data_IF_847046099580
#
_entry.id   IF_847046099580
#
_cell.length_a   1.000
_cell.length_b   1.000
_cell.length_c   1.000
_cell.angle_alpha   90.00
_cell.angle_beta   90.00
_cell.angle_gamma   90.00
#
_symmetry.space_group_name_H-M   'P 1'
#
loop_
_entity.id
_entity.type
_entity.pdbx_description
1 polymer ?
#
# COMPACT_ATOMS: atom_id res chain seq x y z
N UNK A 1 24.26 0.17 39.47
CA UNK A 1 22.85 -0.48 39.17
C UNK A 1 22.33 0.67 38.70
N UNK A 2 21.75 0.83 37.47
CA UNK A 2 20.86 1.56 36.20
C UNK A 2 19.56 1.17 36.98
N UNK A 3 18.95 1.90 37.33
CA UNK A 3 17.09 1.12 37.23
C UNK A 3 16.67 1.00 36.21
N UNK A 4 16.17 -0.53 35.62
CA UNK A 4 15.78 -0.24 34.61
C UNK A 4 14.86 -0.29 34.36
N UNK A 5 14.18 0.84 34.01
CA UNK A 5 12.46 1.39 33.87
C UNK A 5 11.92 0.52 34.04
N UNK A 6 11.04 0.02 34.90
CA UNK A 6 9.82 -0.90 34.31
C UNK A 6 9.27 -0.93 33.06
N UNK A 7 9.50 -1.09 32.13
CA UNK A 7 8.46 -0.99 31.16
C UNK A 7 6.78 -1.03 31.11
N UNK A 8 6.44 -0.48 31.80
CA UNK A 8 4.73 -0.22 32.06
C UNK A 8 4.00 -1.43 31.09
N UNK A 9 3.80 -2.94 31.28
CA UNK A 9 3.16 -3.68 30.05
C UNK A 9 1.49 -3.02 30.85
N UNK A 10 1.32 -2.48 29.59
CA UNK A 10 -0.36 -2.24 29.53
C UNK A 10 -1.44 -3.26 30.14
N UNK A 11 -2.07 -2.62 31.02
CA UNK A 11 -2.84 -4.34 31.42
C UNK A 11 -3.80 -4.48 30.12
N UNK A 12 -4.81 -5.09 29.95
CA UNK A 12 -5.91 -5.69 29.17
C UNK A 12 -6.79 -4.55 29.01
N UNK A 13 -7.23 -4.09 30.28
CA UNK A 13 -8.23 -3.05 30.36
C UNK A 13 -8.09 -1.74 29.99
N UNK A 14 -6.51 -1.03 29.98
CA UNK A 14 -5.88 -0.08 29.48
C UNK A 14 -6.07 -0.41 28.00
N UNK A 15 -5.83 -1.05 27.10
CA UNK A 15 -5.63 -1.72 25.74
C UNK A 15 -7.09 -1.42 25.07
N UNK A 16 -8.58 -2.10 25.62
CA UNK A 16 -9.70 -1.94 25.71
C UNK A 16 -10.04 -0.65 25.98
N UNK A 17 -9.22 0.29 26.92
CA UNK A 17 -10.21 2.00 27.33
C UNK A 17 -9.69 2.41 25.72
N UNK A 18 -8.51 2.44 25.98
CA UNK A 18 -7.29 3.21 24.84
C UNK A 18 -7.92 2.71 23.24
N UNK A 19 -8.59 1.97 23.11
CA UNK A 19 -9.08 1.44 21.56
C UNK A 19 -10.30 1.69 21.43
N UNK A 20 -11.28 2.18 22.43
CA UNK A 20 -13.09 1.75 22.81
C UNK A 20 -13.37 2.92 21.70
N UNK A 21 -12.83 4.36 21.22
CA UNK A 21 -13.13 5.55 21.13
C UNK A 21 -13.86 5.27 19.25
N UNK A 22 -14.95 5.62 18.74
CA UNK A 22 -15.92 4.69 17.76
C UNK A 22 -15.11 5.83 16.73
N UNK A 23 -14.70 5.35 15.46
CA UNK A 23 -14.40 6.69 14.25
C UNK A 23 -15.21 7.70 13.99
N UNK A 24 -15.70 8.52 13.94
CA UNK A 24 -16.41 9.93 13.77
C UNK A 24 -16.97 9.34 12.76
N UNK A 25 -18.51 9.08 12.50
CA UNK A 25 -19.24 8.82 11.50
C UNK A 25 -19.33 9.96 10.04
N UNK A 26 -18.63 11.09 10.37
CA UNK A 26 -18.63 12.09 9.20
C UNK A 26 -17.77 11.25 8.23
N UNK A 27 -16.15 10.46 8.94
CA UNK A 27 -15.82 10.04 7.93
C UNK A 27 -15.97 8.91 7.13
N UNK A 28 -17.17 8.12 7.43
CA UNK A 28 -17.67 7.52 6.67
C UNK A 28 -18.42 7.64 5.71
N UNK A 29 -19.43 8.89 6.15
CA UNK A 29 -20.09 9.14 5.56
C UNK A 29 -19.43 10.08 4.45
N UNK A 30 -18.39 11.15 4.38
CA UNK A 30 -17.94 11.52 3.74
C UNK A 30 -17.33 10.63 2.50
N UNK A 31 -16.52 9.21 2.99
CA UNK A 31 -16.11 8.04 2.32
C UNK A 31 -17.19 7.62 1.66
N UNK A 32 -18.56 7.17 2.00
CA UNK A 32 -19.30 6.97 0.93
C UNK A 32 -20.41 7.90 -0.31
N UNK A 33 -20.10 9.16 0.07
CA UNK A 33 -20.37 10.33 -0.48
C UNK A 33 -19.01 10.18 -1.37
N UNK A 34 -18.02 10.35 -1.24
CA UNK A 34 -17.23 9.84 -2.90
C UNK A 34 -17.20 9.24 -3.58
N UNK A 35 -17.34 8.02 -3.37
CA UNK A 35 -17.35 6.85 -3.52
C UNK A 35 -18.58 6.53 -4.71
N UNK A 36 -19.89 7.44 -4.10
CA UNK A 36 -20.90 7.08 -4.77
C UNK A 36 -20.37 7.93 -6.03
N UNK A 37 -20.33 9.71 -5.48
CA UNK A 37 -19.84 10.19 -6.97
C UNK A 37 -18.83 10.04 -7.95
N UNK A 38 -17.64 9.21 -7.64
CA UNK A 38 -16.76 8.54 -8.56
C UNK A 38 -17.61 7.19 -9.03
N UNK A 39 -18.30 6.37 -8.95
CA UNK A 39 -18.93 5.41 -9.41
C UNK A 39 -19.90 6.27 -10.18
N UNK A 40 -20.91 7.09 -9.85
CA UNK A 40 -21.50 7.74 -11.23
C UNK A 40 -20.66 8.54 -12.15
N UNK A 41 -19.69 9.32 -11.56
CA UNK A 41 -18.96 9.92 -12.99
C UNK A 41 -18.13 8.53 -13.73
N UNK A 42 -17.59 7.58 -13.27
CA UNK A 42 -17.26 6.35 -14.06
C UNK A 42 -18.67 5.73 -14.67
N UNK A 43 -19.18 5.17 -14.57
CA UNK A 43 -20.52 5.14 -14.93
C UNK A 43 -21.25 5.59 -16.10
N UNK A 44 -21.16 6.71 -16.21
CA UNK A 44 -21.62 7.96 -17.23
C UNK A 44 -20.76 7.94 -17.95
N UNK A 45 -19.48 7.95 -17.91
CA UNK A 45 -18.20 8.09 -19.06
C UNK A 45 -18.14 6.58 -19.84
N UNK A 46 -18.52 5.57 -19.04
CA UNK A 46 -18.49 4.08 -19.53
C UNK A 46 -19.40 3.89 -20.69
N UNK A 47 -20.72 4.19 -20.25
CA UNK A 47 -21.86 4.37 -20.76
C UNK A 47 -21.72 4.94 -22.25
N UNK A 48 -21.41 6.29 -21.94
CA UNK A 48 -21.05 7.76 -23.26
C UNK A 48 -19.70 6.85 -24.13
N UNK A 49 -19.39 6.21 -23.83
CA UNK A 49 -17.83 5.62 -24.67
C UNK A 49 -16.48 5.92 -24.92
N UNK A 50 -16.35 7.11 -23.32
CA UNK A 50 -15.64 8.01 -23.27
C UNK A 50 -14.35 6.85 -22.43
N UNK A 51 -13.25 7.10 -23.27
CA UNK A 51 -12.05 6.12 -22.90
C UNK A 51 -11.12 6.77 -22.00
N UNK A 52 -11.15 8.21 -22.09
CA UNK A 52 -10.96 8.95 -20.33
C UNK A 52 -11.43 8.57 -19.17
N UNK A 53 -12.67 7.87 -19.08
CA UNK A 53 -13.04 7.53 -17.96
C UNK A 53 -12.78 5.91 -17.24
N UNK A 54 -12.32 5.05 -18.32
CA UNK A 54 -11.59 4.03 -18.24
C UNK A 54 -9.83 4.32 -18.25
N UNK A 55 -9.44 5.14 -18.49
CA UNK A 55 -8.02 5.28 -18.54
C UNK A 55 -7.98 6.01 -16.82
N UNK A 56 -8.66 6.42 -16.41
CA UNK A 56 -8.88 7.42 -15.18
C UNK A 56 -8.82 5.74 -13.93
N UNK A 57 -9.97 5.09 -14.51
CA UNK A 57 -10.01 4.20 -13.49
C UNK A 57 -8.43 2.94 -13.18
N UNK A 58 -7.87 3.06 -14.47
CA UNK A 58 -6.72 2.21 -14.51
C UNK A 58 -5.78 3.11 -13.55
N UNK A 59 -5.18 4.35 -13.79
CA UNK A 59 -4.38 5.19 -13.36
C UNK A 59 -4.39 5.46 -11.87
N UNK A 60 -5.74 5.22 -11.52
CA UNK A 60 -6.03 5.41 -9.94
C UNK A 60 -6.27 3.88 -9.31
N UNK A 61 -6.00 2.58 -9.95
CA UNK A 61 -6.31 1.59 -9.26
C UNK A 61 -4.71 1.06 -9.32
N UNK A 62 -3.79 1.42 -10.37
CA UNK A 62 -1.83 1.38 -10.45
C UNK A 62 -1.70 2.15 -8.89
N UNK A 63 -2.27 3.22 -8.31
CA UNK A 63 -2.18 4.23 -7.30
C UNK A 63 -2.68 3.23 -6.17
N UNK A 64 -3.76 2.89 -5.91
CA UNK A 64 -4.64 2.53 -4.53
C UNK A 64 -3.79 0.56 -4.56
N UNK A 65 -4.03 0.44 -5.51
CA UNK A 65 -4.01 -1.50 -5.71
C UNK A 65 -2.22 -1.40 -5.11
N UNK A 66 -1.16 -1.02 -5.31
CA UNK A 66 -0.16 -0.83 -4.98
C UNK A 66 0.05 0.06 -4.09
N UNK A 67 -0.56 1.32 -3.02
CA UNK A 67 -0.31 1.64 -1.76
C UNK A 67 -0.60 0.49 -1.31
N UNK A 68 -1.46 -0.09 -1.12
CA UNK A 68 -2.26 -1.15 -0.55
C UNK A 68 -1.78 -2.36 -0.23
N UNK A 69 -0.92 -2.96 -1.20
CA UNK A 69 0.01 -4.13 -1.26
C UNK A 69 0.84 -3.83 -0.46
N UNK A 70 1.70 -2.76 -0.90
CA UNK A 70 2.94 -2.40 -0.06
C UNK A 70 3.23 -2.01 0.99
N UNK A 71 1.96 -1.43 1.68
CA UNK A 71 1.80 -1.84 3.34
C UNK A 71 1.70 -3.02 3.81
N UNK A 72 1.09 -3.74 3.25
CA UNK A 72 0.63 -5.18 3.76
C UNK A 72 2.20 -5.96 4.13
N UNK A 73 2.62 -5.62 2.74
CA UNK A 73 4.05 -6.37 2.27
C UNK A 73 5.35 -5.61 3.78
N UNK A 74 5.22 -4.35 3.63
CA UNK A 74 5.61 -3.47 4.81
C UNK A 74 5.08 -4.17 6.12
N UNK A 75 4.18 -4.52 6.40
CA UNK A 75 4.25 -5.50 7.62
C UNK A 75 4.76 -6.49 7.41
N UNK A 76 4.60 -6.98 7.23
CA UNK A 76 5.46 -8.68 6.36
C UNK A 76 7.29 -8.24 6.99
N UNK A 77 7.75 -7.07 6.44
CA UNK A 77 9.19 -6.63 6.77
C UNK A 77 9.05 -6.52 8.15
N UNK A 78 8.25 -5.80 9.11
CA UNK A 78 8.37 -5.50 10.05
C UNK A 78 8.76 -7.30 10.94
N UNK A 79 7.95 -7.96 10.29
CA UNK A 79 7.86 -9.19 11.36
C UNK A 79 9.65 -9.71 10.94
N UNK A 80 10.20 -9.72 9.06
CA UNK A 80 11.00 -10.01 9.17
C UNK A 80 12.10 -9.68 9.99
N UNK A 81 12.14 -8.24 9.83
CA UNK A 81 13.55 -7.69 10.86
C UNK A 81 12.86 -7.45 12.42
N UNK A 82 12.07 -8.67 13.27
CA UNK A 82 11.88 -8.41 14.36
C UNK A 82 11.38 -7.16 15.51
N UNK A 83 11.00 -6.63 14.16
CA UNK A 83 10.53 -4.92 14.99
C UNK A 83 10.09 -5.02 16.20
N UNK A 84 9.99 -4.26 17.21
CA UNK A 84 9.57 -4.06 18.26
C UNK A 84 9.16 -2.75 18.21
N UNK A 85 9.25 -1.71 17.82
CA UNK A 85 9.13 -0.25 17.54
C UNK A 85 7.92 -0.07 17.23
N UNK A 86 7.43 -1.08 16.20
CA UNK A 86 6.25 -0.51 14.95
C UNK A 86 5.13 -1.48 15.76
N UNK A 87 5.13 -2.13 17.66
CA UNK A 87 4.18 -2.89 17.62
C UNK A 87 2.76 -1.96 17.96
N UNK A 88 2.99 -0.57 18.69
CA UNK A 88 1.34 0.32 18.73
C UNK A 88 1.02 0.30 17.34
N UNK A 89 1.62 0.60 16.35
CA UNK A 89 1.41 1.99 15.18
C UNK A 89 1.01 0.63 14.12
N UNK A 90 2.05 -0.57 13.57
CA UNK A 90 1.63 -1.35 12.56
C UNK A 90 0.53 -2.48 12.38
N UNK A 91 -0.52 -2.33 13.45
CA UNK A 91 -1.98 -2.49 12.93
C UNK A 91 -2.75 -1.68 12.39
N UNK A 92 -2.45 0.14 12.05
CA UNK A 92 -2.97 0.89 11.24
C UNK A 92 -2.61 0.50 9.71
N UNK A 93 -1.43 0.14 9.62
CA UNK A 93 -1.35 -0.15 8.25
C UNK A 93 -2.03 -1.35 7.92
N UNK A 94 -2.02 -2.99 8.54
CA UNK A 94 -2.77 -4.15 7.89
C UNK A 94 -4.00 -3.78 7.42
N UNK A 95 -4.69 -2.67 8.05
CA UNK A 95 -6.11 -2.20 7.43
C UNK A 95 -6.15 -2.15 5.75
N UNK A 96 -5.01 -1.45 5.26
CA UNK A 96 -4.60 -1.11 4.40
C UNK A 96 -5.10 -2.86 3.09
N UNK A 97 -5.10 -3.63 3.77
CA UNK A 97 -5.56 -5.30 3.18
C UNK A 97 -7.20 -5.28 2.82
N UNK A 98 -8.16 -4.64 3.42
CA UNK A 98 -9.43 -4.69 3.23
C UNK A 98 -9.79 -4.14 1.97
N UNK A 99 -8.67 -2.69 1.33
CA UNK A 99 -9.21 -2.48 -0.21
C UNK A 99 -8.67 -3.78 -1.46
N UNK A 100 -7.95 -5.02 -1.24
CA UNK A 100 -7.12 -5.61 -2.13
C UNK A 100 -8.46 -6.23 -2.74
N UNK A 101 -9.16 -7.12 -1.98
CA UNK A 101 -10.56 -7.86 -2.42
C UNK A 101 -11.17 -6.83 -3.59
N UNK A 102 -11.50 -5.68 -3.31
CA UNK A 102 -12.10 -4.57 -3.86
C UNK A 102 -10.95 -4.33 -5.46
N UNK A 103 -9.77 -4.04 -5.12
CA UNK A 103 -8.99 -4.28 -6.02
C UNK A 103 -8.66 -5.24 -7.22
N UNK A 104 -8.91 -6.29 -7.01
CA UNK A 104 -9.02 -7.68 -7.34
C UNK A 104 -10.44 -7.40 -8.34
N UNK A 105 -11.50 -6.83 -7.78
CA UNK A 105 -12.85 -7.16 -8.35
C UNK A 105 -12.77 -5.68 -9.90
N UNK A 106 -12.25 -4.67 -9.70
CA UNK A 106 -11.73 -3.73 -9.76
C UNK A 106 -10.80 -3.72 -11.29
N UNK A 107 -9.79 -4.39 -11.04
CA UNK A 107 -9.05 -5.08 -12.37
C UNK A 107 -9.69 -6.23 -13.09
N UNK A 108 -10.57 -7.19 -12.51
CA UNK A 108 -11.21 -7.58 -13.29
C UNK A 108 -12.29 -6.40 -14.42
N UNK A 109 -12.39 -6.00 -13.64
CA UNK A 109 -13.42 -4.32 -14.87
C UNK A 109 -12.36 -3.97 -15.65
N UNK A 110 -11.20 -2.97 -15.10
CA UNK A 110 -10.50 -2.79 -16.35
C UNK A 110 -9.78 -3.19 -17.25
N UNK A 111 -9.81 -5.02 -17.25
CA UNK A 111 -9.81 -6.29 -18.35
C UNK A 111 -11.03 -6.05 -19.49
N UNK A 112 -12.13 -5.75 -18.61
CA UNK A 112 -13.80 -5.45 -19.27
C UNK A 112 -13.41 -4.32 -20.35
N UNK A 113 -12.83 -3.21 -19.98
CA UNK A 113 -12.57 -2.08 -20.62
C UNK A 113 -11.13 -2.12 -21.42
N UNK A 114 -10.49 -3.11 -21.30
CA UNK A 114 -9.18 -3.17 -22.10
C UNK A 114 -8.91 -2.49 -23.35
N UNK A 115 -9.94 -2.04 -24.72
CA UNK A 115 -9.85 -1.80 -25.65
C UNK A 115 -9.91 -0.46 -25.34
N UNK A 116 -10.41 0.84 -23.87
CA UNK A 116 -10.06 1.89 -23.90
C UNK A 116 -8.50 2.34 -23.25
N UNK A 117 -7.85 1.33 -22.96
CA UNK A 117 -6.57 1.74 -22.46
C UNK A 117 -5.38 1.24 -22.62
N UNK A 118 -5.65 -0.05 -23.15
CA UNK A 118 -4.31 -0.46 -23.58
C UNK A 118 -4.24 -0.47 -24.92
N UNK A 119 -2.97 -0.22 -25.77
CA UNK A 119 -2.72 -0.18 -27.52
C UNK A 119 -2.97 -1.76 -28.05
N UNK A 120 -2.66 -2.65 -27.29
CA UNK A 120 -2.15 -4.23 -27.47
C UNK A 120 -3.76 -4.57 -27.58
N UNK A 121 -4.71 -4.19 -26.70
CA UNK A 121 -6.10 -4.48 -27.75
C UNK A 121 -6.68 -4.11 -29.04
N UNK A 122 -5.75 -3.04 -29.72
CA UNK A 122 -5.95 -3.09 -31.42
C UNK A 122 -4.93 -3.06 -32.08
N UNK A 123 -3.88 -2.76 -31.56
CA UNK A 123 -2.51 -2.75 -32.54
C UNK A 123 -1.97 -4.18 -32.72
N UNK A 124 -1.55 -4.54 -33.76
CA UNK A 124 -0.85 -5.89 -33.74
C UNK A 124 0.56 -5.55 -33.21
N UNK A 125 1.01 -6.48 -32.28
CA UNK A 125 2.33 -6.19 -32.24
C UNK A 125 3.37 -6.85 -32.91
N UNK A 126 4.05 -6.61 -33.55
CA UNK A 126 4.78 -6.82 -34.60
C UNK A 126 6.36 -7.41 -33.98
N UNK A 127 6.55 -7.20 -32.89
CA UNK A 127 8.07 -8.15 -32.39
C UNK A 127 7.35 -9.45 -32.15
N UNK A 128 7.66 -10.67 -32.52
CA UNK A 128 7.56 -11.91 -32.37
C UNK A 128 7.20 -12.35 -30.96
N UNK A 129 8.75 -12.01 -30.21
CA UNK A 129 8.87 -11.97 -28.84
C UNK A 129 7.91 -11.69 -28.20
N UNK A 130 7.07 -10.40 -28.20
CA UNK A 130 6.33 -9.80 -27.40
C UNK A 130 5.35 -10.33 -28.05
N UNK A 131 4.30 -10.59 -29.20
CA UNK A 131 3.70 -11.32 -29.42
C UNK A 131 3.09 -12.23 -28.51
N UNK A 132 4.24 -13.34 -28.47
CA UNK A 132 3.68 -14.22 -26.79
C UNK A 132 3.37 -13.93 -25.96
N UNK A 133 4.04 -13.09 -25.21
CA UNK A 133 3.65 -12.13 -24.25
C UNK A 133 2.56 -11.67 -23.86
N UNK A 134 2.49 -11.02 -24.80
CA UNK A 134 1.34 -9.89 -24.65
C UNK A 134 -0.04 -10.64 -25.35
N UNK A 135 -0.11 -11.95 -25.96
CA UNK A 135 -1.56 -12.37 -26.14
C UNK A 135 -2.73 -11.68 -24.90
N UNK A 136 -3.72 -11.58 -25.40
CA UNK A 136 -4.38 -11.01 -24.45
C UNK A 136 -5.10 -12.14 -23.41
N UNK A 137 -5.22 -13.36 -23.90
CA UNK A 137 -5.62 -14.55 -23.09
C UNK A 137 -4.57 -14.83 -22.00
N UNK A 138 -3.49 -15.08 -22.58
CA UNK A 138 -1.96 -15.03 -21.60
C UNK A 138 -1.74 -13.75 -20.42
N UNK A 139 -1.79 -12.81 -20.89
CA UNK A 139 -1.84 -11.77 -20.20
C UNK A 139 -3.06 -11.63 -19.16
N UNK A 140 -4.02 -11.54 -19.83
CA UNK A 140 -5.13 -11.08 -18.61
C UNK A 140 -5.42 -12.38 -17.65
N UNK A 141 -5.36 -13.75 -18.03
CA UNK A 141 -5.38 -14.73 -16.75
C UNK A 141 -3.84 -14.80 -15.94
N UNK A 142 -3.05 -14.19 -16.47
CA UNK A 142 -1.40 -14.13 -15.97
C UNK A 142 -2.16 -13.20 -14.96
N UNK A 143 -2.07 -11.66 -15.27
CA UNK A 143 -2.21 -10.75 -14.07
C UNK A 143 -3.69 -11.02 -13.05
N UNK A 144 -4.59 -11.65 -13.79
CA UNK A 144 -5.73 -12.16 -12.71
C UNK A 144 -5.52 -12.95 -11.32
N UNK A 145 -4.45 -13.74 -12.18
CA UNK A 145 -3.97 -15.40 -11.27
C UNK A 145 -3.05 -14.84 -10.29
N UNK A 146 -1.92 -13.61 -10.70
CA UNK A 146 -1.26 -13.35 -10.06
C UNK A 146 -2.05 -12.21 -9.05
N UNK A 147 -2.55 -11.82 -9.24
CA UNK A 147 -3.40 -10.53 -7.92
C UNK A 147 -4.07 -11.78 -7.52
N UNK A 148 -4.67 -12.79 -7.74
CA UNK A 148 -5.71 -13.54 -7.03
C UNK A 148 -4.72 -14.48 -5.69
N UNK A 149 -3.79 -14.20 -6.08
CA UNK A 149 -2.96 -15.30 -5.27
C UNK A 149 -1.94 -14.36 -4.36
N UNK A 150 -1.71 -13.23 -4.50
CA UNK A 150 -0.78 -12.08 -3.78
C UNK A 150 -2.27 -11.63 -2.41
N UNK A 151 -3.42 -11.48 -3.33
CA UNK A 151 -4.39 -11.17 -2.58
C UNK A 151 -4.81 -12.30 -1.31
N UNK A 152 -4.76 -12.85 -2.00
CA UNK A 152 -5.03 -14.69 -1.07
C UNK A 152 -3.96 -14.94 -0.13
N UNK A 153 -2.62 -14.65 -0.46
CA UNK A 153 -1.80 -14.52 0.53
C UNK A 153 -1.63 -13.51 1.36
N UNK A 154 -1.97 -11.63 0.71
CA UNK A 154 -2.18 -10.75 2.18
C UNK A 154 -3.02 -10.92 3.15
N UNK A 155 -4.28 -11.74 2.45
CA UNK A 155 -5.73 -11.68 3.59
C UNK A 155 -5.38 -12.49 4.50
N UNK A 156 -4.32 -14.15 4.26
CA UNK A 156 -4.36 -14.86 4.58
C UNK A 156 -3.32 -14.42 6.26
N UNK A 157 -2.21 -13.59 5.45
CA UNK A 157 -1.26 -12.78 6.22
C UNK A 157 -2.07 -12.27 7.64
N UNK A 158 -2.83 -11.33 6.99
CA UNK A 158 -3.59 -10.78 8.44
C UNK A 158 -4.59 -11.40 8.91
N UNK A 159 -5.19 -12.44 8.18
CA UNK A 159 -5.90 -12.65 8.60
C UNK A 159 -5.42 -13.76 10.62
N UNK A 160 -4.30 -14.35 9.69
CA UNK A 160 -3.02 -14.68 11.15
C UNK A 160 -2.62 -13.59 12.05
N UNK A 161 -2.72 -12.52 11.69
CA UNK A 161 -2.25 -11.42 12.92
C UNK A 161 -3.19 -11.08 13.82
N UNK A 162 -4.59 -10.88 12.76
CA UNK A 162 -5.54 -10.39 13.50
C UNK A 162 -6.17 -11.60 14.54
N UNK A 163 -6.07 -12.95 14.50
CA UNK A 163 -6.79 -13.59 14.85
C UNK A 163 -5.95 -13.98 16.64
N UNK A 164 -4.91 -13.66 16.77
CA UNK A 164 -4.10 -13.10 18.08
C UNK A 164 -4.51 -12.20 19.05
N UNK A 165 -5.31 -11.19 18.35
CA UNK A 165 -5.48 -10.14 18.86
C UNK A 165 -7.28 -10.32 19.40
N UNK A 166 -7.71 -10.93 18.40
CA UNK A 166 -9.10 -11.30 18.53
C UNK A 166 -9.48 -12.04 19.42
N UNK A 167 -8.20 -13.37 19.91
CA UNK A 167 -9.09 -14.10 20.69
C UNK A 167 -8.84 -13.43 22.05
N UNK A 168 -7.76 -12.84 22.37
CA UNK A 168 -8.08 -11.53 23.59
C UNK A 168 -8.53 -10.28 23.97
N UNK A 169 -9.39 -9.88 23.02
CA UNK A 169 -10.52 -8.87 22.95
C UNK A 169 -11.71 -9.75 22.07
N UNK A 170 -12.72 -11.15 22.89
CA UNK A 170 -13.77 -11.07 21.52
C UNK A 170 -14.78 -9.75 21.15
N UNK A 171 -15.07 -9.46 22.36
CA UNK A 171 -16.00 -8.27 22.19
C UNK A 171 -15.74 -7.19 21.61
N UNK A 172 -14.56 -6.48 20.89
CA UNK A 172 -13.87 -5.24 20.25
C UNK A 172 -14.31 -5.23 19.24
N UNK A 173 -15.04 -5.01 18.59
CA UNK A 173 -15.35 -4.63 16.82
C UNK A 173 -17.20 -4.39 16.50
N UNK A 174 -17.56 -4.06 15.75
CA UNK A 174 -18.54 -3.85 14.59
C UNK A 174 -19.12 -4.85 15.01
N UNK A 175 -20.63 -5.06 14.80
CA UNK A 175 -21.73 -6.49 15.09
C UNK A 175 -21.53 -6.68 13.75
N UNK A 176 -20.90 -6.39 11.94
CA UNK A 176 -21.37 -7.20 11.04
C UNK A 176 -20.27 -7.70 10.88
N UNK A 177 -19.09 -8.02 11.47
CA UNK A 177 -17.96 -8.76 11.58
C UNK A 177 -18.24 -9.92 12.89
N UNK A 178 -18.93 -10.07 13.59
CA UNK A 178 -19.22 -10.78 14.71
C UNK A 178 -18.98 -12.32 14.26
N UNK A 179 -19.55 -13.08 13.23
CA UNK A 179 -19.56 -14.30 12.54
C UNK A 179 -17.84 -14.24 11.95
N UNK A 180 -17.38 -13.33 11.50
CA UNK A 180 -15.73 -13.64 11.71
C UNK A 180 -14.92 -13.73 12.69
N UNK A 181 -15.23 -12.42 13.80
CA UNK A 181 -14.34 -12.87 14.60
C UNK A 181 -14.43 -14.32 15.56
N UNK A 182 -15.90 -14.87 15.83
CA UNK A 182 -16.40 -15.92 15.90
C UNK A 182 -15.78 -17.25 15.38
N UNK A 183 -15.32 -17.21 14.09
CA UNK A 183 -14.66 -18.38 13.10
C UNK A 183 -13.33 -17.96 13.71
N UNK A 184 -12.44 -16.71 13.86
CA UNK A 184 -10.94 -16.59 14.31
C UNK A 184 -11.14 -17.20 15.60
N UNK A 185 -11.65 -17.72 16.49
CA UNK A 185 -11.61 -17.77 17.46
C UNK A 185 -11.73 -19.59 18.19
N UNK A 186 -12.10 -20.01 16.51
CA UNK A 186 -12.61 -21.77 17.10
C UNK A 186 -11.21 -21.98 16.98
N UNK A 187 -10.83 -23.58 17.68
CA UNK A 187 -9.76 -24.24 17.87
C UNK A 187 -8.83 -23.32 17.83
N UNK A 188 -8.66 -22.37 19.26
CA UNK A 188 -7.89 -20.86 19.10
C UNK A 188 -6.80 -22.05 20.88
N UNK A 189 -5.57 -22.09 20.64
CA UNK A 189 -5.01 -22.84 21.45
C UNK A 189 -4.27 -21.60 22.78
N UNK A 190 -3.96 -22.16 23.77
CA UNK A 190 -3.61 -21.28 24.97
C UNK A 190 -2.79 -20.05 24.46
N UNK A 191 -3.06 -18.90 25.13
CA UNK A 191 -2.03 -17.79 24.65
C UNK A 191 -0.75 -18.24 24.32
N UNK A 192 0.40 -18.12 25.17
CA UNK A 192 1.74 -18.48 24.93
C UNK A 192 2.01 -19.34 23.48
N UNK A 193 0.92 -21.01 23.46
CA UNK A 193 1.52 -21.17 22.26
C UNK A 193 0.72 -21.04 21.07
N UNK A 194 -0.48 -20.18 20.84
CA UNK A 194 -1.23 -19.39 19.78
C UNK A 194 0.07 -18.22 19.29
N UNK A 195 0.62 -17.30 20.38
CA UNK A 195 1.67 -16.68 20.05
C UNK A 195 2.76 -17.29 19.17
N UNK A 196 3.42 -18.59 19.96
CA UNK A 196 4.58 -19.05 19.13
C UNK A 196 4.53 -20.01 17.73
N UNK A 197 2.94 -20.74 17.64
CA UNK A 197 2.69 -20.92 16.24
C UNK A 197 2.49 -19.88 15.45
N UNK A 198 1.54 -19.23 15.50
CA UNK A 198 1.60 -17.78 14.47
C UNK A 198 2.63 -17.07 14.15
N UNK A 199 3.85 -17.02 15.33
CA UNK A 199 5.28 -16.65 14.89
C UNK A 199 5.80 -17.22 14.00
N UNK A 200 6.09 -18.59 14.04
CA UNK A 200 6.68 -19.52 12.87
C UNK A 200 5.77 -19.52 11.41
N UNK A 201 4.48 -19.48 11.54
CA UNK A 201 3.91 -19.44 10.40
C UNK A 201 3.71 -18.30 9.58
N UNK A 202 3.69 -17.07 9.93
CA UNK A 202 4.18 -15.62 9.70
C UNK A 202 5.33 -15.56 9.41
N UNK A 203 6.10 -15.56 9.99
CA UNK A 203 7.94 -15.54 9.60
C UNK A 203 7.94 -16.30 7.96
N UNK A 204 6.86 -17.30 7.88
CA UNK A 204 6.85 -17.93 6.47
C UNK A 204 6.14 -17.40 5.17
N UNK A 205 5.17 -17.06 5.85
CA UNK A 205 4.50 -16.40 5.08
C UNK A 205 4.88 -14.75 4.48
N UNK A 206 5.48 -13.99 5.70
CA UNK A 206 6.08 -13.05 5.29
C UNK A 206 7.29 -12.98 4.61
N UNK A 207 7.81 -14.15 4.56
CA UNK A 207 8.88 -14.19 3.62
C UNK A 207 8.27 -14.73 1.88
N UNK A 208 7.43 -15.73 1.66
CA UNK A 208 6.76 -15.33 0.72
C UNK A 208 5.89 -14.38 0.24
N UNK A 209 4.98 -13.53 1.24
CA UNK A 209 4.67 -12.06 0.70
C UNK A 209 5.97 -11.32 0.23
N UNK A 210 6.73 -11.09 0.81
CA UNK A 210 8.39 -10.10 -0.48
C UNK A 210 8.73 -10.55 -1.22
N UNK A 211 8.35 -11.97 -1.48
CA UNK A 211 9.40 -12.58 -2.92
C UNK A 211 8.16 -12.31 -4.07
N UNK A 212 6.32 -12.70 -3.44
CA UNK A 212 5.98 -12.33 -4.11
C UNK A 212 4.99 -11.02 -4.92
N UNK A 213 5.40 -10.07 -3.82
CA UNK A 213 5.73 -8.90 -4.36
C UNK A 213 6.57 -8.42 -5.03
N UNK A 214 7.65 -8.43 -4.87
CA UNK A 214 8.69 -8.39 -5.94
C UNK A 214 8.65 -8.62 -6.80
N UNK A 215 8.21 -9.64 -7.30
CA UNK A 215 8.12 -10.61 -8.25
C UNK A 215 6.68 -10.28 -9.06
N UNK A 216 5.40 -10.36 -8.75
CA UNK A 216 4.45 -9.98 -9.26
C UNK A 216 4.26 -8.48 -9.58
N UNK A 217 4.55 -7.44 -8.65
CA UNK A 217 4.71 -6.44 -8.93
C UNK A 217 5.64 -5.99 -10.16
N UNK A 218 6.76 -6.80 -10.45
CA UNK A 218 7.59 -6.38 -11.52
C UNK A 218 6.30 -7.13 -12.68
N UNK A 219 5.82 -8.19 -12.78
CA UNK A 219 4.84 -8.71 -13.90
C UNK A 219 3.82 -7.53 -14.05
N UNK A 220 3.26 -6.85 -12.85
CA UNK A 220 2.31 -6.12 -13.22
C UNK A 220 2.81 -4.41 -14.45
N UNK A 221 3.75 -4.12 -13.27
CA UNK A 221 4.28 -3.14 -13.68
C UNK A 221 4.70 -3.09 -15.40
N UNK A 222 5.04 -3.99 -15.60
CA UNK A 222 5.35 -4.52 -17.14
C UNK A 222 3.66 -4.63 -18.20
N UNK A 223 3.52 -5.33 -17.54
CA UNK A 223 1.73 -5.54 -18.50
C UNK A 223 0.44 -4.49 -18.46
N UNK A 224 0.65 -3.70 -17.26
CA UNK A 224 -0.42 -2.43 -16.65
C UNK A 224 0.10 -1.44 -16.90
N UNK A 225 1.60 -1.02 -16.66
CA UNK A 225 2.13 0.28 -17.25
C UNK A 225 2.86 0.26 -18.34
N UNK A 226 3.72 -0.31 -18.65
CA UNK A 226 4.80 -0.23 -19.64
C UNK A 226 4.27 -0.86 -20.75
N UNK A 227 3.67 -1.67 -21.09
CA UNK A 227 2.82 -2.20 -22.22
C UNK A 227 1.66 -1.01 -22.89
N UNK A 228 1.55 -0.04 -22.24
CA UNK A 228 1.01 0.95 -23.00
C UNK A 228 1.80 2.13 -23.84
N UNK A 229 3.06 1.40 -23.89
CA UNK A 229 4.06 1.53 -24.88
C UNK A 229 4.71 0.09 -24.87
N UNK A 230 4.28 -0.27 -26.15
CA UNK A 230 4.67 -1.98 -26.38
C UNK A 230 6.61 -1.80 -27.04
N UNK A 231 6.88 -0.46 -27.87
CA UNK A 231 8.13 -0.23 -28.21
C UNK A 231 9.46 0.23 -26.96
N UNK A 232 8.85 0.83 -25.76
CA UNK A 232 9.39 0.95 -24.73
C UNK A 232 9.76 -0.08 -23.88
N UNK A 233 10.94 -0.40 -23.13
CA UNK A 233 11.59 -1.24 -22.35
C UNK A 233 12.28 -0.75 -21.53
N UNK A 234 12.30 -0.96 -19.90
CA UNK A 234 13.57 -0.43 -19.19
C UNK A 234 13.36 -1.59 -18.08
N UNK A 235 14.44 -2.34 -17.42
CA UNK A 235 14.63 -3.51 -16.47
C UNK A 235 14.27 -2.67 -14.82
N UNK A 236 14.48 -1.17 -14.76
CA UNK A 236 14.32 -0.55 -13.48
C UNK A 236 12.77 0.12 -13.47
N UNK A 237 12.09 -0.20 -14.09
CA UNK A 237 10.51 0.46 -14.48
C UNK A 237 10.45 -0.40 -13.31
N UNK A 238 10.49 -1.35 -12.92
CA UNK A 238 9.36 -2.16 -12.25
C UNK A 238 9.61 -1.80 -10.60
N UNK A 239 10.90 -1.28 -10.68
CA UNK A 239 11.25 -1.35 -9.02
C UNK A 239 10.86 0.06 -8.69
N UNK A 240 11.13 1.24 -10.13
CA UNK A 240 10.16 2.71 -9.99
C UNK A 240 9.06 2.61 -9.52
N UNK A 241 8.41 1.92 -10.42
CA UNK A 241 6.98 1.62 -10.00
C UNK A 241 6.31 1.45 -8.88
N UNK A 242 6.76 -0.18 -8.27
CA UNK A 242 5.87 -0.43 -6.79
C UNK A 242 6.70 0.69 -5.54
N UNK A 243 7.94 0.62 -5.78
CA UNK A 243 8.69 1.79 -4.84
C UNK A 243 7.67 2.57 -4.71
N UNK A 244 7.46 3.47 -5.29
CA UNK A 244 6.76 4.53 -5.87
C UNK A 244 5.31 4.17 -4.88
N UNK A 245 4.68 3.23 -4.81
CA UNK A 245 3.67 2.94 -3.75
C UNK A 245 4.20 2.85 -2.45
N UNK A 246 5.41 1.88 -2.40
CA UNK A 246 5.82 1.86 -0.74
C UNK A 246 6.13 3.38 -0.60
N UNK A 247 6.42 4.32 -1.01
CA UNK A 247 6.64 5.53 -0.91
C UNK A 247 4.94 6.05 -0.34
N UNK A 248 4.59 6.15 -1.14
CA UNK A 248 2.88 6.21 -0.91
C UNK A 248 1.85 6.15 0.34
N UNK A 249 2.86 4.32 0.55
CA UNK A 249 2.22 3.75 2.08
C UNK A 249 2.43 4.05 3.07
N UNK A 250 3.90 4.38 3.19
CA UNK A 250 4.53 5.12 4.73
C UNK A 250 3.99 6.45 4.51
N UNK A 251 4.03 7.44 3.80
CA UNK A 251 3.29 8.42 3.76
C UNK A 251 2.02 8.69 4.39
N UNK A 252 1.22 7.69 3.39
CA UNK A 252 -0.15 7.50 4.34
C UNK A 252 -0.13 6.84 5.93
N UNK A 253 0.38 5.67 5.70
CA UNK A 253 0.57 5.49 7.09
C UNK A 253 0.94 6.47 8.37
N UNK A 254 2.20 7.31 8.44
CA UNK A 254 2.47 8.40 8.67
C UNK A 254 1.03 9.34 9.17
N UNK A 255 0.45 9.90 8.35
CA UNK A 255 -0.87 10.81 8.69
C UNK A 255 -2.19 10.14 9.10
N UNK A 256 -1.92 8.70 8.94
CA UNK A 256 -2.74 7.69 9.94
C UNK A 256 -2.36 7.57 11.39
N UNK A 257 -0.88 7.29 11.60
CA UNK A 257 -0.46 7.39 12.92
C UNK A 257 -0.86 8.56 13.76
N UNK A 258 -1.04 9.65 13.30
CA UNK A 258 -0.76 10.98 13.66
C UNK A 258 -1.99 11.37 13.71
N UNK A 259 -2.85 10.76 13.26
CA UNK A 259 -4.60 11.23 13.10
C UNK A 259 -4.94 9.87 14.47
N UNK A 260 -4.49 8.94 14.31
CA UNK A 260 -4.95 8.10 15.50
C UNK A 260 -4.90 8.03 16.93
N UNK A 261 -2.92 8.63 17.15
CA UNK A 261 -2.66 8.94 18.29
C UNK A 261 -3.46 10.35 18.57
N UNK A 262 -3.83 11.06 17.88
CA UNK A 262 -4.86 12.51 18.75
C UNK A 262 -6.30 11.77 19.21
N UNK A 263 -6.91 11.37 18.14
CA UNK A 263 -8.40 10.52 18.03
C UNK A 263 -8.58 9.38 19.21
N UNK A 264 -7.66 8.73 19.53
CA UNK A 264 -7.34 7.58 20.35
C UNK A 264 -7.22 8.10 22.27
N UNK A 265 -6.07 9.66 21.79
CA UNK A 265 -5.36 10.09 22.98
C UNK A 265 -4.36 9.53 23.52
N UNK A 266 -3.61 8.54 22.95
CA UNK A 266 -2.72 7.56 23.11
C UNK A 266 -1.26 8.21 23.19
N UNK A 267 -1.57 9.52 23.32
CA UNK A 267 0.33 9.84 23.20
C UNK A 267 1.14 9.45 24.63
N UNK A 268 0.95 8.84 24.84
CA UNK A 268 1.88 7.72 26.07
C UNK A 268 2.81 6.54 25.67
N UNK A 269 1.40 5.75 24.77
CA UNK A 269 1.90 4.62 24.09
C UNK A 269 2.65 5.19 22.53
N UNK A 270 1.64 5.99 21.69
CA UNK A 270 2.43 6.34 20.49
C UNK A 270 3.17 7.69 20.97
N UNK A 271 4.70 7.59 21.28
CA UNK A 271 5.15 8.92 21.53
C UNK A 271 5.99 9.98 20.26
N UNK A 272 6.91 10.53 20.56
CA UNK A 272 7.20 11.19 19.52
C UNK A 272 8.50 10.43 18.92
N UNK A 273 9.11 9.40 19.54
CA UNK A 273 9.90 8.17 18.83
C UNK A 273 9.26 7.77 17.44
N UNK A 274 8.05 7.91 17.73
CA UNK A 274 7.68 6.97 16.58
C UNK A 274 7.13 7.81 15.60
N UNK A 275 6.95 8.72 15.86
CA UNK A 275 7.00 10.25 14.46
C UNK A 275 7.78 10.39 14.20
N UNK A 276 9.21 10.30 14.46
CA UNK A 276 10.26 10.89 14.49
C UNK A 276 11.15 9.15 13.19
N UNK A 277 11.15 8.22 13.62
CA UNK A 277 11.07 6.99 13.40
C UNK A 277 10.22 6.89 12.19
N UNK A 278 9.11 6.82 11.91
CA UNK A 278 7.69 6.60 10.34
C UNK A 278 9.08 8.25 9.56
N UNK A 279 9.24 9.69 10.47
CA UNK A 279 9.58 10.56 9.28
C UNK A 279 11.20 9.97 8.98
N UNK A 280 12.30 9.10 9.50
CA UNK A 280 13.42 9.05 9.13
C UNK A 280 12.76 7.62 7.56
N UNK A 281 11.49 7.00 7.90
CA UNK A 281 11.27 5.81 6.59
C UNK A 281 10.90 6.85 5.29
N UNK A 282 10.34 8.09 6.40
CA UNK A 282 9.96 8.70 4.65
C UNK A 282 11.19 9.52 3.91
N UNK A 283 11.64 10.02 4.62
CA UNK A 283 13.25 10.79 4.13
C UNK A 283 13.81 9.57 3.40
N UNK A 284 13.86 8.39 4.17
CA UNK A 284 15.28 7.34 3.27
C UNK A 284 14.48 6.79 1.71
N UNK A 285 12.92 6.85 1.48
CA UNK A 285 12.08 6.02 0.86
C UNK A 285 12.11 7.14 -0.20
N UNK A 286 11.96 8.58 0.59
CA UNK A 286 11.51 9.85 -0.96
C UNK A 286 13.31 9.72 -1.12
N UNK A 287 14.31 9.76 -0.17
CA UNK A 287 15.46 9.85 -0.98
C UNK A 287 16.12 8.53 -2.15
N UNK A 288 15.25 7.00 -1.91
CA UNK A 288 15.29 5.90 -2.21
C UNK A 288 14.43 6.11 -3.85
N UNK A 289 13.44 6.51 -3.58
CA UNK A 289 12.63 6.81 -5.28
C UNK A 289 13.47 8.17 -5.87
N UNK A 290 14.21 8.74 -5.36
CA UNK A 290 14.58 9.90 -6.52
C UNK A 290 15.86 9.08 -6.86
N UNK A 291 16.36 8.43 -5.83
CA UNK A 291 17.70 6.92 -6.85
C UNK A 291 17.00 6.61 -8.08
N UNK A 292 16.17 6.33 -7.85
CA UNK A 292 15.44 4.84 -8.70
C UNK A 292 15.12 5.70 -10.11
N UNK A 293 14.67 7.07 -9.88
CA UNK A 293 14.15 7.84 -10.98
C UNK A 293 15.22 8.26 -12.01
N UNK A 294 16.08 8.94 -10.84
CA UNK A 294 17.55 9.46 -11.93
C UNK A 294 18.15 8.24 -12.15
N UNK A 295 18.39 7.16 -11.42
CA UNK A 295 19.53 6.32 -12.03
C UNK A 295 18.72 5.69 -13.55
N UNK A 296 17.20 5.27 -13.91
CA UNK A 296 16.49 5.22 -14.96
C UNK A 296 16.90 6.58 -15.55
N UNK A 297 16.78 7.19 -15.76
CA UNK A 297 16.69 8.69 -16.46
C UNK A 297 18.46 8.85 -16.91
N UNK A 298 19.36 8.98 -15.67
CA UNK A 298 20.63 8.81 -16.33
C UNK A 298 21.22 7.73 -17.50
N UNK A 299 20.30 6.53 -16.92
CA UNK A 299 21.03 5.42 -18.32
C UNK A 299 20.03 5.78 -19.62
N UNK A 300 19.22 5.80 -19.52
CA UNK A 300 18.12 6.24 -20.82
C UNK A 300 18.67 7.34 -20.95
N UNK A 301 18.99 8.88 -20.78
CA UNK A 301 19.84 9.43 -21.69
C UNK A 301 21.44 9.62 -21.55
N UNK A 302 21.85 8.98 -20.93
CA UNK A 302 23.33 8.60 -21.69
C UNK A 302 23.73 7.56 -22.81
N UNK A 303 22.76 6.53 -22.78
CA UNK A 303 22.79 5.59 -23.67
C UNK A 303 22.27 5.97 -24.99
N UNK A 304 21.42 7.11 -24.94
CA UNK A 304 20.19 8.00 -26.20
C UNK A 304 19.70 6.95 -27.39
N UNK A 305 19.47 5.66 -27.07
CA UNK A 305 18.81 4.46 -27.62
C UNK A 305 17.51 5.33 -28.30
N UNK A 306 17.32 5.17 -29.54
CA UNK A 306 15.95 5.57 -29.72
C UNK A 306 14.48 5.07 -29.20
N UNK A 307 15.19 3.19 -28.81
CA UNK A 307 13.38 2.51 -28.42
C UNK A 307 13.44 2.74 -26.76
N UNK A 308 14.41 3.64 -26.22
CA UNK A 308 14.30 4.11 -24.87
C UNK A 308 13.75 5.98 -24.74
N UNK A 309 14.89 6.37 -25.17
CA UNK A 309 14.54 7.72 -25.31
C UNK A 309 13.21 8.73 -25.48
N UNK A 310 12.39 8.09 -26.26
CA UNK A 310 11.34 8.46 -26.98
C UNK A 310 10.31 8.26 -25.79
N UNK A 311 10.15 7.54 -24.78
CA UNK A 311 9.13 7.52 -23.72
C UNK A 311 9.66 8.86 -22.99
N UNK A 312 10.90 8.59 -22.47
CA UNK A 312 11.52 9.86 -21.77
C UNK A 312 11.19 11.40 -22.46
N UNK A 313 10.90 11.44 -23.61
CA UNK A 313 11.06 12.47 -24.23
C UNK A 313 9.49 12.71 -24.30
N UNK A 314 8.61 11.85 -24.37
CA UNK A 314 7.28 12.69 -24.45
C UNK A 314 7.07 13.19 -23.08
N UNK A 315 7.39 12.42 -22.26
CA UNK A 315 7.06 13.67 -20.59
C UNK A 315 8.21 14.37 -20.62
N UNK A 316 9.02 14.79 -21.10
CA UNK A 316 9.88 16.10 -20.67
C UNK A 316 9.54 17.00 -21.97
N UNK A 317 8.86 17.37 -22.85
CA UNK A 317 8.32 18.19 -23.56
C UNK A 317 6.71 18.54 -23.22
N UNK A 318 6.24 19.26 -23.62
CA UNK A 318 5.01 20.00 -23.68
C UNK A 318 4.14 19.12 -24.38
N UNK A 319 2.56 19.08 -23.44
CA UNK A 319 2.59 19.62 -23.03
C UNK A 319 2.67 18.97 -21.21
N UNK A 320 3.08 18.10 -21.00
CA UNK A 320 3.35 16.84 -19.71
C UNK A 320 4.61 17.53 -19.12
N UNK A 321 5.47 18.33 -19.85
CA UNK A 321 6.63 18.83 -18.75
C UNK A 321 6.11 19.88 -17.34
N UNK A 322 5.76 20.59 -17.61
CA UNK A 322 4.63 20.59 -16.10
C UNK A 322 4.97 19.73 -15.19
N UNK A 323 4.14 19.00 -15.19
CA UNK A 323 3.44 17.84 -14.67
C UNK A 323 4.59 16.96 -14.22
N UNK A 324 5.12 16.64 -15.03
CA UNK A 324 6.57 15.96 -14.60
C UNK A 324 7.46 16.37 -13.76
N UNK A 325 7.91 17.73 -13.81
CA UNK A 325 8.66 18.78 -13.18
C UNK A 325 7.70 18.66 -11.51
N UNK A 326 6.20 18.94 -11.54
CA UNK A 326 5.69 18.98 -10.28
C UNK A 326 6.01 17.74 -9.37
N UNK A 327 6.07 16.42 -10.41
CA UNK A 327 5.91 15.39 -9.46
C UNK A 327 7.41 15.10 -8.77
N UNK A 328 8.24 15.96 -9.67
CA UNK A 328 9.88 15.51 -9.28
C UNK A 328 9.89 16.22 -8.01
N UNK A 329 9.31 17.82 -8.43
CA UNK A 329 9.13 18.54 -7.20
C UNK A 329 8.50 18.29 -5.89
N UNK A 330 7.32 17.53 -5.57
CA UNK A 330 6.20 17.46 -4.73
C UNK A 330 6.88 15.42 -4.19
N UNK A 331 7.46 14.55 -4.83
CA UNK A 331 7.92 13.57 -4.38
C UNK A 331 9.35 13.70 -3.90
N UNK A 332 10.27 14.65 -4.35
CA UNK A 332 11.28 14.28 -4.47
C UNK A 332 12.03 15.61 -3.37
N UNK A 333 11.84 16.77 -4.36
CA UNK A 333 12.74 18.35 -3.78
C UNK A 333 12.03 18.33 -2.51
N UNK A 334 10.96 18.79 -2.68
CA UNK A 334 9.98 19.24 -1.18
C UNK A 334 10.88 18.51 0.22
N UNK A 335 9.49 17.05 -0.14
CA UNK A 335 10.02 16.04 1.15
C UNK A 335 11.54 15.50 1.20
N UNK A 336 12.45 15.80 0.36
CA UNK A 336 13.80 15.58 0.74
C UNK A 336 14.31 16.25 1.64
N UNK A 337 14.23 18.07 0.79
CA UNK A 337 14.58 18.76 2.07
C UNK A 337 14.25 19.55 3.32
N UNK A 338 12.48 18.86 3.04
CA UNK A 338 11.74 19.26 4.13
C UNK A 338 12.15 18.18 5.60
N UNK A 339 12.02 16.99 4.85
CA UNK A 339 12.41 15.97 6.17
C UNK A 339 13.71 15.57 6.84
N UNK A 340 14.72 16.80 5.85
CA UNK A 340 16.07 16.17 6.54
C UNK A 340 16.09 16.41 7.73
N UNK A 341 15.76 17.63 8.26
CA UNK A 341 16.13 17.83 9.98
C UNK A 341 14.97 17.49 10.70
N UNK A 342 15.52 17.41 12.15
CA UNK A 342 14.58 16.32 12.88
C UNK A 342 13.61 17.26 13.57
N UNK A 343 13.68 18.20 13.29
CA UNK A 343 12.16 19.21 14.04
C UNK A 343 11.36 18.97 12.64
N UNK A 344 11.45 19.31 11.85
CA UNK A 344 10.49 19.04 10.50
C UNK A 344 9.79 17.86 10.79
N UNK A 345 10.47 16.03 10.64
CA UNK A 345 9.74 15.35 11.14
C UNK A 345 9.19 15.32 12.49
N UNK A 346 8.89 15.76 13.57
CA UNK A 346 8.03 15.55 14.55
C UNK A 346 7.28 16.75 15.00
N UNK A 347 7.42 17.96 14.42
CA UNK A 347 6.00 18.54 13.98
C UNK A 347 5.53 18.47 12.67
N UNK A 348 4.16 18.58 13.70
CA UNK A 348 2.69 18.19 13.10
C UNK A 348 2.63 18.09 12.04
N UNK A 349 2.36 19.81 11.72
CA UNK A 349 1.77 20.67 10.45
C UNK A 349 2.99 20.19 8.97
N UNK A 350 4.31 20.22 9.47
CA UNK A 350 5.45 20.37 8.66
C UNK A 350 5.63 18.99 7.89
N UNK A 351 5.45 18.19 9.00
CA UNK A 351 5.29 16.47 8.41
C UNK A 351 3.84 15.89 7.78
N UNK A 352 2.87 16.73 7.98
CA UNK A 352 1.29 16.37 7.02
C UNK A 352 2.05 16.99 6.08
N UNK A 353 2.08 18.44 5.71
CA UNK A 353 2.86 18.86 4.10
C UNK A 353 3.23 18.09 3.56
N UNK A 354 4.68 17.95 3.69
CA UNK A 354 5.41 16.90 2.87
C UNK A 354 4.90 15.73 2.86
N UNK A 355 4.01 15.05 3.85
CA UNK A 355 3.17 13.51 3.58
C UNK A 355 2.06 13.59 2.38
N UNK A 356 1.67 14.58 2.94
CA UNK A 356 0.07 14.69 1.61
C UNK A 356 0.42 15.34 0.40
N UNK A 357 1.62 15.99 0.44
CA UNK A 357 2.31 16.83 -1.12
C UNK A 357 2.83 15.29 -1.47
N UNK A 358 4.19 14.54 -1.00
CA UNK A 358 3.95 13.45 -1.48
C UNK A 358 3.44 12.22 -1.87
N UNK A 359 2.49 12.15 -1.31
CA UNK A 359 0.76 11.02 -1.70
C UNK A 359 0.61 11.78 -3.19
N UNK A 360 0.19 13.14 -3.35
CA UNK A 360 -0.37 13.98 -4.34
C UNK A 360 0.94 14.00 -5.69
N UNK A 361 1.68 14.03 -5.29
CA UNK A 361 2.63 13.86 -5.96
C UNK A 361 2.88 12.24 -6.72
N UNK A 362 3.01 11.09 -5.61
CA UNK A 362 3.04 9.94 -7.02
C UNK A 362 2.00 9.74 -6.97
N UNK A 363 0.42 10.08 -7.19
CA UNK A 363 -0.75 10.10 -7.63
C UNK A 363 -0.61 10.58 -9.14
N UNK A 364 -0.47 11.80 -8.67
CA UNK A 364 -0.24 12.62 -10.18
C UNK A 364 1.09 12.02 -11.25
N UNK A 365 2.19 11.26 -10.67
CA UNK A 365 2.92 10.24 -10.90
C UNK A 365 2.64 9.59 -11.66
N UNK A 366 1.54 8.57 -11.29
CA UNK A 366 0.39 7.20 -12.17
C UNK A 366 -0.11 7.78 -13.39
N UNK A 367 -0.60 9.27 -13.09
CA UNK A 367 -0.87 10.12 -14.76
C UNK A 367 0.07 10.39 -15.57
N UNK A 368 1.19 10.72 -15.06
CA UNK A 368 2.25 10.63 -16.08
C UNK A 368 2.60 9.66 -16.64
N UNK A 369 2.80 8.62 -15.53
CA UNK A 369 3.35 7.12 -16.12
C UNK A 369 2.32 6.95 -17.35
N UNK A 370 1.34 6.97 -17.76
CA UNK A 370 0.43 6.29 -18.11
C UNK A 370 -0.04 7.12 -19.33
N UNK A 371 -0.26 8.03 -19.44
CA UNK A 371 -1.44 8.85 -20.08
C UNK A 371 -0.08 9.47 -21.01
N UNK A 372 0.76 9.74 -21.30
CA UNK A 372 1.37 10.13 -22.34
C UNK A 372 1.65 9.15 -23.51
N UNK A 373 1.86 8.04 -23.01
CA UNK A 373 1.82 6.60 -23.84
C UNK A 373 0.68 6.82 -24.34
N UNK A 374 -0.58 6.92 -23.79
CA UNK A 374 -1.89 7.12 -24.06
C UNK A 374 -2.26 7.95 -25.43
N UNK A 375 -1.90 9.51 -25.30
CA UNK A 375 -1.81 10.51 -25.83
C UNK A 375 -0.97 11.41 -26.22
N UNK A 376 -0.02 10.47 -27.12
CA UNK A 376 1.23 11.32 -27.41
C UNK A 376 0.86 12.23 -28.43
N UNK A 377 -0.14 12.80 -29.09
CA UNK A 377 -0.15 14.02 -29.62
C UNK A 377 -1.11 15.28 -28.96
N UNK A 378 -1.52 14.90 -27.79
CA UNK A 378 -2.30 15.74 -26.97
C UNK A 378 -1.66 17.04 -26.82
N UNK A 379 -2.24 18.23 -26.83
CA UNK A 379 -2.39 19.80 -26.94
C UNK A 379 -2.28 19.96 -25.66
N UNK A 380 -3.03 19.54 -24.90
CA UNK A 380 -3.44 20.19 -23.70
C UNK A 380 -3.67 18.89 -22.72
N UNK A 381 -2.72 19.11 -21.39
CA UNK A 381 -2.80 17.63 -19.82
C UNK A 381 -4.57 17.54 -20.15
N UNK A 382 -4.69 16.40 -20.72
CA UNK A 382 -5.99 15.91 -20.11
C UNK A 382 -6.41 14.94 -18.86
N UNK A 383 -6.83 16.25 -18.54
CA UNK A 383 -7.40 16.40 -17.15
C UNK A 383 -8.59 17.16 -16.61
N UNK A 384 -9.43 16.47 -15.88
CA UNK A 384 -10.55 16.78 -15.65
C UNK A 384 -12.00 16.34 -15.05
N UNK A 385 -13.21 16.17 -15.40
CA UNK A 385 -14.38 15.72 -14.27
C UNK A 385 -13.75 13.98 -14.27
N UNK A 386 -13.09 13.64 -15.10
CA UNK A 386 -12.76 11.93 -15.51
C UNK A 386 -11.52 11.53 -14.32
N UNK A 387 -10.55 12.25 -14.45
CA UNK A 387 -9.66 12.20 -13.58
C UNK A 387 -9.92 12.62 -12.05
N UNK A 388 -10.18 13.27 -11.76
CA UNK A 388 -10.65 13.96 -10.34
C UNK A 388 -12.32 13.38 -9.80
N UNK A 389 -13.37 13.15 -10.44
CA UNK A 389 -14.36 12.50 -10.40
C UNK A 389 -14.33 10.84 -9.70
N UNK A 390 -13.18 10.20 -10.71
CA UNK A 390 -12.85 9.21 -10.84
C UNK A 390 -12.36 8.70 -9.45
N UNK A 391 -11.15 9.67 -9.47
CA UNK A 391 -10.57 9.64 -8.10
C UNK A 391 -10.55 9.90 -6.82
N UNK A 392 -12.01 10.85 -6.38
CA UNK A 392 -12.40 11.44 -5.28
C UNK A 392 -13.26 9.66 -4.83
N UNK A 393 -13.91 8.88 -5.94
CA UNK A 393 -14.58 7.45 -5.87
C UNK A 393 -13.41 6.56 -5.05
N UNK A 394 -11.87 6.21 -5.86
CA UNK A 394 -11.13 5.80 -4.95
C UNK A 394 -10.92 5.96 -3.78
N UNK A 395 -10.35 7.37 -3.46
CA UNK A 395 -10.03 7.84 -2.27
C UNK A 395 -11.65 7.22 -0.71
N UNK A 396 -12.70 7.47 -1.65
CA UNK A 396 -14.33 7.30 -1.04
C UNK A 396 -13.74 5.33 -0.57
N UNK A 397 -13.90 4.66 -1.49
CA UNK A 397 -13.75 3.23 -1.86
C UNK A 397 -13.27 2.69 -0.92
N UNK A 398 -11.60 2.81 -0.98
CA UNK A 398 -10.58 3.15 -0.06
C UNK A 398 -10.78 3.12 1.49
N UNK A 399 -10.96 4.49 1.49
CA UNK A 399 -11.60 5.09 2.88
C UNK A 399 -12.67 4.10 3.86
N UNK A 400 -13.72 4.20 2.90
CA UNK A 400 -14.80 2.65 3.54
C UNK A 400 -14.02 1.46 3.87
N UNK A 401 -13.30 0.77 2.90
CA UNK A 401 -12.68 -0.40 2.94
C UNK A 401 -11.87 -0.36 4.70
N UNK A 402 -10.79 0.65 4.71
CA UNK A 402 -10.24 0.91 6.04
C UNK A 402 -11.09 0.64 6.92
N UNK A 403 -12.30 1.74 7.11
CA UNK A 403 -13.05 2.14 8.15
C UNK A 403 -13.47 0.91 8.29
N UNK A 404 -14.24 0.32 7.58
CA UNK A 404 -14.77 -1.67 7.81
C UNK A 404 -13.66 -1.92 8.58
N UNK A 405 -12.55 -2.09 8.41
CA UNK A 405 -11.48 -2.80 8.80
C UNK A 405 -11.24 -2.48 10.21
N UNK A 406 -10.75 -1.15 10.51
CA UNK A 406 -10.99 -0.42 11.58
C UNK A 406 -11.91 -0.92 12.75
N UNK A 407 -13.17 -0.80 12.21
CA UNK A 407 -14.19 -1.13 12.88
C UNK A 407 -14.49 -2.61 13.24
N UNK A 408 -14.06 -3.50 12.67
CA UNK A 408 -14.52 -4.52 12.40
C UNK A 408 -13.80 -5.36 13.55
N UNK A 409 -12.10 -5.07 13.96
CA UNK A 409 -11.19 -5.62 14.81
C UNK A 409 -10.80 -4.90 15.67
N UNK A 410 -9.78 -5.49 16.95
CA UNK A 410 -9.22 -4.18 17.63
C UNK A 410 -8.28 -3.55 16.94
N UNK A 411 -7.89 -2.07 16.93
CA UNK A 411 -7.11 -1.20 16.58
C UNK A 411 -5.73 -1.03 16.89
N UNK A 412 -5.25 -2.13 17.87
CA UNK A 412 -4.00 -1.75 18.17
C UNK A 412 -3.65 -3.39 18.12
N UNK A 413 -2.03 -3.87 18.36
CA UNK A 413 -2.02 -5.63 18.63
C UNK A 413 -2.07 -5.45 19.81
N UNK A 414 -3.34 -5.80 20.82
CA UNK A 414 -3.39 -6.08 22.06
C UNK A 414 -2.51 -7.10 22.71
N UNK A 415 -2.29 -8.09 22.13
CA UNK A 415 -1.81 -9.54 21.81
C UNK A 415 0.08 -8.89 22.59
N UNK A 416 0.64 -8.32 21.31
CA UNK A 416 2.03 -7.43 21.35
C UNK A 416 1.97 -6.67 22.42
N UNK A 417 1.38 -6.47 22.91
CA UNK A 417 1.09 -4.79 24.06
C UNK A 417 1.12 -5.61 25.11
N UNK A 418 0.19 -6.32 25.86
CA UNK A 418 -0.15 -6.82 26.76
C UNK A 418 0.63 -8.17 27.64
N UNK A 419 0.91 -8.98 25.98
CA UNK A 419 1.05 -10.52 26.58
C UNK A 419 2.63 -10.52 27.40
N UNK A 420 2.58 -11.32 28.71
CA UNK A 420 4.22 -11.82 29.62
C UNK A 420 4.41 -12.64 28.35
N UNK A 421 4.32 -13.31 27.27
CA UNK A 421 5.20 -14.26 26.82
C UNK A 421 5.37 -13.50 25.08
N UNK A 422 5.24 -12.17 25.08
CA UNK A 422 5.92 -11.66 23.72
C UNK A 422 6.88 -11.14 23.03
N UNK A 423 7.85 -11.39 24.25
CA UNK A 423 8.85 -11.36 24.02
C UNK A 423 9.71 -12.83 24.06
N UNK A 424 9.02 -13.97 24.19
CA UNK A 424 9.80 -15.25 24.37
C UNK A 424 9.77 -16.05 23.08
N UNK A 425 8.75 -15.32 22.21
CA UNK A 425 8.67 -16.38 20.27
C UNK A 425 10.31 -15.87 20.11
N UNK A 426 11.59 -15.34 20.57
CA UNK A 426 12.50 -14.90 19.80
C UNK A 426 13.46 -16.28 20.39
N UNK A 427 12.98 -16.76 21.24
CA UNK A 427 13.66 -18.62 21.78
C UNK A 427 12.97 -19.58 20.54
N UNK A 428 13.73 -20.56 19.53
CA UNK A 428 13.02 -21.58 19.42
C UNK A 428 12.95 -22.34 20.23
N UNK A 429 11.20 -22.50 20.24
CA UNK A 429 10.95 -24.07 21.21
C UNK A 429 9.71 -24.73 20.09
N UNK A 430 9.69 -26.11 20.26
CA UNK A 430 8.79 -27.03 19.56
C UNK A 430 7.15 -26.21 19.93
N UNK A 431 6.56 -26.35 19.19
CA UNK A 431 5.28 -25.76 19.18
C UNK A 431 3.90 -26.86 19.78
N UNK A 432 4.22 -27.93 20.47
CA UNK A 432 3.44 -28.73 20.94
C UNK A 432 3.61 -28.87 22.32
N UNK A 433 5.34 -28.79 22.42
CA UNK A 433 5.65 -29.05 23.62
C UNK A 433 6.05 -28.04 23.96
N UNK A 434 6.34 -26.90 23.77
CA UNK A 434 6.65 -25.98 24.17
C UNK A 434 8.45 -25.96 25.02
N UNK A 435 8.76 -26.87 24.60
CA UNK A 435 10.37 -27.20 25.23
C UNK A 435 11.18 -26.32 23.69
N UNK A 436 12.64 -25.90 24.34
CA UNK A 436 13.80 -25.17 23.82
C UNK A 436 14.03 -25.93 22.62
N UNK A 437 13.87 -25.53 21.16
CA UNK A 437 14.56 -26.26 20.67
C UNK A 437 16.37 -26.83 21.00
N UNK A 438 17.20 -27.88 21.00
CA UNK A 438 18.65 -27.09 20.43
C UNK A 438 19.16 -26.25 19.72
N UNK A 439 19.93 -25.50 20.08
CA UNK A 439 20.78 -24.66 19.83
C UNK A 439 21.18 -25.25 18.30
N UNK A 440 20.65 -24.90 17.01
CA UNK A 440 21.73 -25.19 15.74
C UNK A 440 22.72 -24.43 16.14
N UNK A 441 24.17 -24.78 16.11
CA UNK A 441 25.38 -24.51 16.27
C UNK A 441 25.60 -24.01 14.65
#
# INVERSE_FOLDING_TARGET
MTHHDSTHVMSRDEIVAATSRPIPRVFTIASAVLAVIGAIVFIFGAVTGESRAWQSLHFNWLFFATMSQAAVVFVAVQRITTSRWSRPIVRFLEGYVAFLPVAFLLLILIFLGKGHIFPWAHEAVTVAEKRVYLEPGFLVSRDLILFAIITALSLWYIYTSIRLDVGLLPDAGASWARGLRDRMRRNMSDERRAIHSTHSLQGKLAVWLCLAFGFFYTVFAWDLSMTLDVHFQSALYSWWFFMGGWLAALMTWSLLVMWWRKHLDVYDLITETHIHDLGKLCFAFTTFWGYLTFGQYLVIWYGNLAEETHWMRLRLIQPWLPATLAVTFMVFVLPFFGLMSRAAKVFLPTFVLFATVSILGIWLLRMVETYPSIHPEAHALPFGIWEIGVGMGFVGLWGLCYIAFMNAFPRMRATMLSSPYRDEVQVPVDAETMLPLPAHE
#
